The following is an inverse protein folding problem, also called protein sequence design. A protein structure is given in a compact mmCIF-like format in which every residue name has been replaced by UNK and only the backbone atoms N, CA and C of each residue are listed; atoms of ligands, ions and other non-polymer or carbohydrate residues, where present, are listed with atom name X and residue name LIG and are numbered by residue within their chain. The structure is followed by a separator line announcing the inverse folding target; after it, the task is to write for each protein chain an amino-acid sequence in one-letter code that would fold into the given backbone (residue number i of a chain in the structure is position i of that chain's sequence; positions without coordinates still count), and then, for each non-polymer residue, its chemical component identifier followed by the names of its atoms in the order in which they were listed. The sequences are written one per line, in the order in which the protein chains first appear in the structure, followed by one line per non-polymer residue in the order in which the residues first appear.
data_IF_186411651835
#
_entry.id   IF_186411651835
#
_cell.length_a   1.000
_cell.length_b   1.000
_cell.length_c   1.000
_cell.angle_alpha   90.00
_cell.angle_beta   90.00
_cell.angle_gamma   90.00
#
_symmetry.space_group_name_H-M   'P 1'
#
loop_
_entity.id
_entity.type
_entity.pdbx_description
1 polymer ?
#
# COMPACT_ATOMS: atom_id res chain seq x y z
N UNK A 1 -29.34 28.65 30.71
CA UNK A 1 -29.19 27.09 30.05
C UNK A 1 -30.27 27.21 28.49
N UNK A 2 -31.53 27.29 28.27
CA UNK A 2 -32.24 27.59 27.34
C UNK A 2 -31.92 27.53 26.06
N UNK A 3 -31.22 28.99 26.10
CA UNK A 3 -31.00 29.74 24.73
C UNK A 3 -29.22 29.06 24.06
N UNK A 4 -28.90 28.70 24.96
CA UNK A 4 -27.38 27.79 24.40
C UNK A 4 -27.69 26.30 24.18
N UNK A 5 -28.54 25.55 24.54
CA UNK A 5 -29.35 24.40 23.56
C UNK A 5 -29.97 25.20 22.32
N UNK A 6 -30.97 25.84 21.91
CA UNK A 6 -31.40 25.99 20.50
C UNK A 6 -30.31 26.54 19.57
N UNK A 7 -29.12 27.35 20.45
CA UNK A 7 -27.82 27.82 19.39
C UNK A 7 -26.89 25.82 19.04
N UNK A 8 -26.60 25.11 19.69
CA UNK A 8 -26.39 23.93 19.48
C UNK A 8 -27.10 23.46 18.57
N UNK A 9 -28.25 23.23 18.91
CA UNK A 9 -29.21 22.43 17.73
C UNK A 9 -29.21 22.84 16.16
N UNK A 10 -29.14 24.24 16.34
CA UNK A 10 -28.84 24.94 15.21
C UNK A 10 -27.55 24.87 14.43
N UNK A 11 -26.50 24.53 15.08
CA UNK A 11 -25.48 24.35 14.76
C UNK A 11 -25.10 23.00 14.41
N UNK A 12 -25.89 22.24 14.85
CA UNK A 12 -25.71 20.66 14.32
C UNK A 12 -26.53 20.45 13.15
N UNK A 13 -27.85 21.56 13.03
CA UNK A 13 -28.99 21.32 11.92
C UNK A 13 -28.52 21.74 10.83
N UNK A 14 -27.28 22.69 11.00
CA UNK A 14 -26.37 23.56 9.71
C UNK A 14 -25.43 22.69 9.31
N UNK A 15 -24.27 21.65 10.34
CA UNK A 15 -23.52 21.10 10.09
C UNK A 15 -23.98 19.71 9.35
N UNK A 16 -25.31 19.24 9.76
CA UNK A 16 -26.22 18.26 9.13
C UNK A 16 -26.55 18.59 7.62
N UNK A 17 -26.84 19.78 7.51
CA UNK A 17 -27.16 20.48 6.22
C UNK A 17 -26.08 20.84 5.62
N UNK A 18 -24.75 21.08 6.11
CA UNK A 18 -23.74 21.15 5.10
C UNK A 18 -23.07 19.49 4.58
N UNK A 19 -23.51 18.78 5.26
CA UNK A 19 -23.02 17.27 5.11
C UNK A 19 -23.73 17.09 4.18
N UNK A 20 -25.24 16.72 4.35
CA UNK A 20 -26.33 16.42 3.26
C UNK A 20 -25.76 17.41 1.77
N UNK A 21 -25.83 18.75 1.71
CA UNK A 21 -25.36 19.19 1.07
C UNK A 21 -24.15 18.94 -0.25
N UNK A 22 -23.02 18.61 0.68
CA UNK A 22 -21.78 17.86 0.24
C UNK A 22 -22.13 16.88 -0.52
N UNK A 23 -23.18 15.71 0.30
CA UNK A 23 -23.51 14.58 -0.40
C UNK A 23 -24.23 14.37 -1.22
N UNK A 24 -25.40 15.38 -1.33
CA UNK A 24 -25.92 15.40 -2.68
C UNK A 24 -25.08 16.09 -3.47
N UNK A 25 -24.31 17.22 -3.46
CA UNK A 25 -23.69 17.22 -4.41
C UNK A 25 -22.51 16.61 -5.16
N UNK A 26 -21.84 15.88 -4.30
CA UNK A 26 -20.70 14.95 -4.76
C UNK A 26 -21.72 13.87 -5.52
N UNK A 27 -23.06 13.13 -5.26
CA UNK A 27 -24.09 12.76 -5.89
C UNK A 27 -24.63 13.14 -7.32
N UNK A 28 -24.48 14.32 -7.49
CA UNK A 28 -25.19 15.17 -8.37
C UNK A 28 -24.18 15.57 -9.59
N UNK A 29 -22.56 15.80 -9.21
CA UNK A 29 -22.00 16.61 -10.08
C UNK A 29 -20.63 15.38 -10.01
N UNK A 30 -20.65 14.66 -8.79
CA UNK A 30 -19.67 13.55 -9.05
C UNK A 30 -19.69 12.93 -10.78
N UNK A 31 -18.04 12.66 -11.17
CA UNK A 31 -18.06 12.28 -12.38
C UNK A 31 -19.03 10.91 -12.51
N UNK A 32 -19.98 11.12 -13.79
CA UNK A 32 -20.68 10.04 -14.14
C UNK A 32 -20.02 8.39 -13.87
N UNK A 33 -20.55 8.07 -13.52
CA UNK A 33 -19.87 6.11 -13.35
C UNK A 33 -19.49 5.63 -14.39
N UNK A 34 -18.28 5.53 -15.09
CA UNK A 34 -17.93 4.76 -16.07
C UNK A 34 -18.50 3.60 -16.41
N UNK A 35 -18.95 3.33 -17.51
CA UNK A 35 -19.91 1.88 -17.25
C UNK A 35 -18.93 1.01 -16.87
N UNK A 36 -19.12 -0.09 -15.84
CA UNK A 36 -18.33 -1.16 -15.98
C UNK A 36 -17.81 -1.88 -17.13
N UNK A 37 -16.99 -2.22 -17.21
CA UNK A 37 -16.09 -2.96 -18.07
C UNK A 37 -16.68 -4.31 -18.10
N UNK A 38 -16.97 -4.88 -19.45
CA UNK A 38 -17.02 -6.24 -19.80
C UNK A 38 -15.94 -6.95 -19.10
N UNK A 39 -16.17 -8.20 -19.18
CA UNK A 39 -15.21 -9.08 -18.51
C UNK A 39 -14.29 -9.04 -19.73
N UNK A 40 -14.43 -9.03 -21.61
CA UNK A 40 -13.93 -8.80 -22.42
C UNK A 40 -13.06 -7.82 -22.95
N UNK A 41 -13.59 -6.47 -21.96
CA UNK A 41 -12.70 -5.08 -22.30
C UNK A 41 -11.43 -5.12 -20.82
N UNK A 42 -11.15 -6.08 -20.53
CA UNK A 42 -9.90 -6.18 -19.62
C UNK A 42 -8.73 -6.78 -20.92
N UNK A 43 -7.68 -6.05 -20.91
CA UNK A 43 -6.99 -6.52 -21.53
C UNK A 43 -5.44 -7.24 -21.26
N UNK A 44 -5.34 -6.94 -19.96
CA UNK A 44 -4.72 -8.01 -18.97
C UNK A 44 -5.20 -8.40 -17.95
N UNK A 45 -4.48 -10.00 -17.37
CA UNK A 45 -4.45 -10.07 -15.45
C UNK A 45 -3.04 -10.93 -15.55
N UNK A 46 -2.75 -10.22 -14.14
CA UNK A 46 -1.44 -10.88 -13.79
C UNK A 46 -1.70 -11.92 -13.02
N UNK A 47 -0.57 -12.40 -13.30
CA UNK A 47 -0.16 -13.67 -12.44
C UNK A 47 0.21 -12.80 -11.32
N UNK A 48 -0.70 -13.59 -9.81
CA UNK A 48 -0.24 -13.49 -8.52
C UNK A 48 -0.44 -14.19 -7.67
N UNK A 49 -0.07 -14.13 -6.35
CA UNK A 49 0.03 -15.46 -5.27
C UNK A 49 -1.41 -15.79 -4.79
N UNK A 50 -2.53 -16.15 -5.88
CA UNK A 50 -3.74 -17.05 -5.81
C UNK A 50 -3.44 -18.19 -5.84
N UNK A 51 -2.43 -18.38 -6.61
CA UNK A 51 -2.40 -19.93 -7.35
C UNK A 51 -1.00 -20.62 -6.54
N UNK A 52 -1.47 -21.65 -5.98
CA UNK A 52 -0.49 -22.61 -5.46
C UNK A 52 0.92 -22.84 -6.09
N UNK A 53 0.58 -22.78 -7.32
CA UNK A 53 2.11 -23.47 -7.94
C UNK A 53 2.97 -22.38 -8.11
N UNK A 54 2.53 -21.17 -8.36
CA UNK A 54 3.48 -20.01 -8.06
C UNK A 54 3.73 -19.85 -6.56
N UNK A 55 3.28 -20.21 -5.52
CA UNK A 55 3.60 -20.11 -3.82
C UNK A 55 4.58 -21.36 -3.98
N UNK A 56 4.54 -22.62 -4.25
CA UNK A 56 5.29 -23.81 -4.14
C UNK A 56 7.03 -23.46 -5.13
N UNK A 57 6.82 -22.35 -6.31
CA UNK A 57 8.00 -22.13 -7.31
C UNK A 57 8.69 -21.37 -6.69
N UNK A 58 8.01 -20.06 -5.54
CA UNK A 58 9.34 -19.26 -4.55
C UNK A 58 9.17 -19.74 -3.43
N UNK A 59 8.84 -20.99 -2.91
CA UNK A 59 9.66 -21.39 -1.54
C UNK A 59 11.21 -22.05 -1.45
N UNK A 60 12.14 -20.78 -1.54
CA UNK A 60 13.23 -20.61 -1.45
C UNK A 60 14.07 -19.73 -0.03
N UNK A 61 15.11 -20.57 0.05
CA UNK A 61 16.05 -19.98 0.61
C UNK A 61 16.19 -18.60 0.78
N UNK A 62 16.54 -18.42 0.17
CA UNK A 62 16.63 -16.53 -0.55
C UNK A 62 15.74 -16.07 -1.51
N UNK A 63 14.92 -15.04 -0.98
CA UNK A 63 14.24 -14.88 -2.25
C UNK A 63 15.10 -13.16 -2.38
N UNK A 64 14.31 -12.31 -3.85
CA UNK A 64 14.63 -11.13 -4.35
C UNK A 64 13.67 -10.44 -4.83
N UNK A 65 13.12 -9.29 -4.55
CA UNK A 65 11.69 -8.88 -5.32
C UNK A 65 12.04 -7.12 -5.25
N UNK A 66 10.95 -6.30 -5.88
CA UNK A 66 11.11 -5.13 -5.84
C UNK A 66 10.04 -4.87 -5.45
N UNK A 67 9.89 -3.34 -4.58
CA UNK A 67 8.60 -2.66 -4.38
C UNK A 67 8.73 -1.77 -5.24
N UNK A 68 7.45 -1.20 -5.42
CA UNK A 68 6.89 0.33 -5.90
C UNK A 68 5.44 1.07 -4.98
N UNK A 69 5.68 2.07 -4.82
CA UNK A 69 4.44 2.73 -4.62
C UNK A 69 3.86 3.69 -5.31
N UNK A 70 2.99 4.50 -5.88
CA UNK A 70 2.93 5.61 -6.19
C UNK A 70 3.22 5.54 -7.82
N UNK A 71 2.44 5.04 -8.55
CA UNK A 71 3.71 5.00 -9.72
C UNK A 71 2.60 5.41 -10.58
N UNK A 72 1.16 6.18 -10.56
CA UNK A 72 0.52 6.82 -11.42
C UNK A 72 0.72 7.07 -12.78
N UNK A 73 0.86 6.05 -13.58
CA UNK A 73 0.96 5.65 -14.99
C UNK A 73 1.90 6.45 -15.17
N UNK A 74 3.36 6.95 -14.29
CA UNK A 74 3.65 7.84 -14.93
C UNK A 74 5.45 7.19 -15.06
N UNK A 75 5.59 5.89 -14.67
CA UNK A 75 6.31 5.11 -15.59
C UNK A 75 6.38 4.09 -16.84
N UNK A 76 7.07 4.57 -18.13
CA UNK A 76 7.13 3.94 -19.31
C UNK A 76 7.24 2.91 -19.62
N UNK A 77 7.08 2.30 -20.83
CA UNK A 77 8.06 0.97 -20.50
C UNK A 77 9.42 0.87 -20.48
N UNK A 78 9.90 1.97 -20.93
CA UNK A 78 11.38 1.84 -21.19
C UNK A 78 12.02 2.03 -19.45
N UNK A 79 11.16 2.15 -18.48
CA UNK A 79 11.68 2.48 -17.17
C UNK A 79 11.29 1.36 -16.47
N UNK A 80 10.12 0.96 -17.19
CA UNK A 80 10.07 -0.85 -15.98
C UNK A 80 10.88 -1.41 -17.48
N UNK A 81 11.72 -1.58 -18.44
CA UNK A 81 12.50 -2.60 -18.28
C UNK A 81 13.80 -2.32 -18.17
N UNK A 82 13.73 -1.36 -17.59
CA UNK A 82 15.82 -0.77 -17.44
C UNK A 82 15.30 -1.04 -15.89
N UNK A 83 14.35 -1.14 -14.92
CA UNK A 83 14.26 -1.86 -13.50
C UNK A 83 14.67 -3.03 -13.59
N UNK A 84 13.89 -3.77 -14.83
CA UNK A 84 14.11 -5.30 -15.15
C UNK A 84 15.58 -5.62 -15.49
N UNK A 85 15.51 -4.88 -16.08
CA UNK A 85 17.42 -5.42 -16.42
C UNK A 85 18.47 -5.31 -15.41
N UNK A 86 17.99 -4.05 -14.71
CA UNK A 86 19.02 -4.24 -13.50
C UNK A 86 19.04 -5.05 -12.33
N UNK A 87 17.82 -5.58 -12.40
CA UNK A 87 17.46 -6.62 -11.27
C UNK A 87 16.80 -8.12 -11.70
N UNK A 88 17.50 -8.61 -12.71
CA UNK A 88 17.36 -10.23 -13.16
C UNK A 88 17.23 -11.68 -12.19
N UNK A 89 17.40 -11.19 -11.32
CA UNK A 89 17.49 -11.87 -10.11
C UNK A 89 16.00 -11.96 -9.77
N UNK A 90 15.48 -10.64 -9.53
CA UNK A 90 13.82 -10.94 -8.88
C UNK A 90 13.37 -12.04 -9.34
N UNK A 91 12.42 -12.64 -8.23
CA UNK A 91 11.54 -13.42 -8.36
C UNK A 91 9.77 -13.05 -8.83
N UNK A 92 9.75 -11.59 -8.02
CA UNK A 92 7.94 -11.29 -8.23
C UNK A 92 8.34 -9.40 -7.57
N UNK A 93 7.78 -9.17 -7.85
CA UNK A 93 7.60 -7.41 -7.56
C UNK A 93 6.12 -6.78 -6.68
N UNK A 94 6.32 -6.34 -6.29
CA UNK A 94 5.31 -5.14 -5.21
C UNK A 94 4.89 -4.51 -5.69
N UNK A 95 3.56 -3.84 -5.10
CA UNK A 95 3.14 -2.48 -5.42
C UNK A 95 1.45 -2.12 -4.01
N UNK A 96 2.19 -1.08 -4.30
CA UNK A 96 1.23 -0.39 -2.73
C UNK A 96 0.48 0.62 -2.99
N UNK A 97 -0.53 0.63 -3.97
CA UNK A 97 -1.50 1.33 -4.59
C UNK A 97 -1.08 2.71 -5.26
N UNK A 98 -2.30 3.11 -6.04
CA UNK A 98 -1.91 4.57 -6.72
C UNK A 98 -1.17 4.17 -8.01
N UNK A 99 -1.61 2.82 -8.87
CA UNK A 99 -0.22 2.37 -9.64
C UNK A 99 -1.11 3.59 -10.96
N UNK A 100 -2.72 3.23 -11.33
CA UNK A 100 -3.30 4.38 -12.22
C UNK A 100 -3.45 5.29 -11.37
N UNK A 101 -3.82 6.52 -12.46
CA UNK A 101 -3.98 7.84 -12.21
C UNK A 101 -5.32 7.76 -11.60
N UNK A 102 -6.52 7.06 -12.56
CA UNK A 102 -7.87 6.68 -12.51
C UNK A 102 -8.08 5.17 -12.45
N UNK A 103 -9.00 4.90 -12.06
CA UNK A 103 -9.94 3.69 -12.22
C UNK A 103 -10.49 3.41 -13.84
N UNK A 104 -9.91 3.87 -14.83
CA UNK A 104 -10.46 3.98 -16.24
C UNK A 104 -9.46 2.97 -16.69
N UNK A 105 -10.19 2.17 -18.29
CA UNK A 105 -9.88 1.31 -19.21
C UNK A 105 -8.61 2.20 -19.13
N UNK A 106 -8.33 3.24 -19.68
CA UNK A 106 -7.42 3.91 -20.39
C UNK A 106 -6.06 3.72 -19.60
N UNK A 107 -6.20 4.01 -18.35
CA UNK A 107 -5.17 3.77 -17.44
C UNK A 107 -4.90 2.56 -17.27
N UNK A 108 -5.70 1.84 -17.34
CA UNK A 108 -5.06 0.29 -17.17
C UNK A 108 -4.39 -0.16 -18.56
N UNK A 109 -5.04 0.37 -19.56
CA UNK A 109 -4.10 -0.29 -20.68
C UNK A 109 -2.72 0.47 -20.40
N UNK A 110 -2.72 2.07 -20.00
CA UNK A 110 -1.54 1.95 -20.41
C UNK A 110 -0.32 1.77 -18.74
N UNK A 111 -1.20 1.21 -18.22
CA UNK A 111 -0.15 0.03 -16.56
C UNK A 111 0.17 -1.27 -17.05
N UNK A 112 -0.40 -1.62 -17.89
CA UNK A 112 -0.53 -2.83 -18.61
C UNK A 112 0.82 -2.63 -19.52
N UNK A 113 0.35 -1.92 -20.67
CA UNK A 113 1.77 -1.67 -21.77
C UNK A 113 2.88 -0.92 -21.13
N UNK A 114 3.30 -0.22 -19.85
CA UNK A 114 4.28 0.17 -19.32
C UNK A 114 5.17 -1.50 -18.79
N UNK A 115 4.17 -2.55 -19.06
CA UNK A 115 4.93 -4.01 -18.42
C UNK A 115 5.69 -4.94 -19.75
N UNK A 116 4.76 -4.47 -20.90
CA UNK A 116 4.54 -5.81 -22.38
C UNK A 116 6.24 -5.70 -22.33
N UNK A 117 6.53 -6.95 -22.46
CA UNK A 117 7.61 -7.21 -22.99
C UNK A 117 8.93 -7.37 -21.58
N UNK A 118 9.01 -6.69 -20.55
CA UNK A 118 9.51 -6.97 -19.96
C UNK A 118 9.55 -8.16 -18.80
N UNK A 119 11.04 -8.34 -17.91
CA UNK A 119 10.69 -9.55 -17.19
C UNK A 119 9.98 -9.30 -16.07
N UNK A 120 9.61 -8.35 -15.32
CA UNK A 120 8.30 -7.88 -14.54
C UNK A 120 7.14 -8.41 -15.28
N UNK A 121 6.76 -8.21 -16.56
CA UNK A 121 5.66 -8.70 -16.90
C UNK A 121 5.51 -10.09 -16.61
N UNK A 122 6.37 -10.87 -16.67
CA UNK A 122 5.78 -12.47 -16.76
C UNK A 122 6.45 -12.86 -15.39
N UNK A 123 6.44 -11.93 -14.16
CA UNK A 123 6.70 -12.48 -12.63
C UNK A 123 5.24 -12.08 -12.04
N UNK A 124 4.95 -12.96 -11.14
CA UNK A 124 3.68 -12.50 -10.07
C UNK A 124 4.41 -11.38 -9.17
N UNK A 125 2.96 -10.41 -9.08
CA UNK A 125 2.48 -9.33 -8.50
C UNK A 125 2.35 -9.49 -7.68
N UNK A 126 2.50 -8.56 -6.03
CA UNK A 126 1.33 -8.65 -5.15
C UNK A 126 1.18 -6.99 -5.07
N UNK A 127 -0.40 -7.14 -5.19
CA UNK A 127 -0.93 -5.65 -5.37
C UNK A 127 -2.27 -4.89 -4.67
N UNK A 128 -1.81 -4.22 -4.17
CA UNK A 128 -2.59 -3.70 -3.27
C UNK A 128 -3.36 -2.39 -3.70
N UNK A 129 -4.57 -2.10 -3.35
CA UNK A 129 -5.61 -0.73 -4.11
C UNK A 129 -4.77 0.50 -3.10
N UNK A 130 -4.79 1.54 -4.33
CA UNK A 130 -4.66 2.82 -3.59
C UNK A 130 -5.86 3.64 -3.80
N UNK A 131 -5.87 4.98 -3.08
CA UNK A 131 -7.50 5.79 -3.20
C UNK A 131 -7.68 6.09 -4.72
N UNK A 132 -6.22 5.98 -6.08
CA UNK A 132 -6.45 6.03 -7.55
C UNK A 132 -7.49 5.09 -7.77
N UNK A 133 -7.05 3.64 -7.37
CA UNK A 133 -7.97 2.26 -8.00
C UNK A 133 -9.24 2.72 -7.67
N UNK A 134 -9.69 3.56 -7.16
CA UNK A 134 -11.22 3.74 -6.13
C UNK A 134 -11.71 4.79 -7.10
N UNK A 135 -13.21 4.38 -7.35
CA UNK A 135 -14.33 5.14 -8.20
C UNK A 135 -14.77 6.07 -6.56
N UNK A 136 -14.82 7.51 -6.80
CA UNK A 136 -15.11 8.49 -6.28
C UNK A 136 -16.66 8.65 -6.15
N UNK A 137 -17.07 8.72 -4.67
CA UNK A 137 -18.74 8.51 -4.35
C UNK A 137 -19.10 9.08 -3.20
N UNK A 138 -20.02 8.54 -2.80
CA UNK A 138 -20.51 8.43 -1.79
C UNK A 138 -19.78 7.85 -0.42
N UNK A 139 -19.92 6.76 -1.38
CA UNK A 139 -18.56 6.06 -0.73
C UNK A 139 -18.08 5.32 -2.18
N UNK A 140 -16.20 5.21 -1.48
CA UNK A 140 -15.68 4.97 -2.37
C UNK A 140 -15.93 3.33 -2.56
N UNK A 141 -15.84 3.25 -4.36
CA UNK A 141 -16.16 1.62 -4.51
C UNK A 141 -15.21 0.78 -5.41
N UNK A 142 -14.42 0.16 -5.33
CA UNK A 142 -13.47 -0.54 -6.01
C UNK A 142 -13.91 -1.29 -7.10
N UNK A 143 -13.54 -0.83 -8.64
CA UNK A 143 -14.27 -1.37 -9.55
C UNK A 143 -14.25 -3.25 -9.35
N UNK A 144 -15.57 -3.68 -9.54
CA UNK A 144 -14.97 -5.13 -9.55
C UNK A 144 -14.27 -5.95 -10.72
N UNK A 145 -13.64 -4.99 -11.87
CA UNK A 145 -12.62 -5.87 -12.51
C UNK A 145 -11.17 -5.58 -12.34
N UNK A 146 -10.82 -4.69 -10.79
CA UNK A 146 -9.65 -4.32 -10.50
C UNK A 146 -9.38 -6.36 -9.86
N UNK A 147 -10.16 -6.81 -9.08
CA UNK A 147 -9.86 -8.39 -8.54
C UNK A 147 -9.94 -9.49 -9.97
N UNK A 148 -10.49 -9.10 -11.11
CA UNK A 148 -10.29 -9.59 -12.57
C UNK A 148 -8.72 -9.65 -13.00
N UNK A 149 -8.06 -8.29 -12.54
CA UNK A 149 -7.01 -8.02 -12.77
C UNK A 149 -5.76 -8.24 -12.05
N UNK A 150 -6.12 -8.15 -10.93
CA UNK A 150 -5.17 -8.87 -9.68
C UNK A 150 -5.79 -9.85 -9.11
N UNK A 151 -6.34 -11.28 -9.50
CA UNK A 151 -6.65 -12.13 -8.57
C UNK A 151 -5.63 -12.36 -7.26
N UNK A 152 -6.10 -12.00 -6.40
CA UNK A 152 -4.91 -11.87 -5.25
C UNK A 152 -5.21 -12.94 -4.09
N UNK A 153 -4.53 -13.75 -3.39
CA UNK A 153 -4.69 -14.28 -2.15
C UNK A 153 -6.68 -13.86 -1.47
N UNK A 154 -7.30 -14.77 -1.49
CA UNK A 154 -8.37 -14.81 -0.70
C UNK A 154 -8.28 -15.22 1.05
N UNK A 155 -7.44 -15.07 1.62
CA UNK A 155 -6.74 -15.38 3.14
C UNK A 155 -6.93 -14.41 3.74
N UNK A 156 -7.91 -13.03 3.44
CA UNK A 156 -7.65 -11.94 4.54
C UNK A 156 -9.42 -12.08 5.11
N UNK A 157 -9.67 -10.50 5.50
CA UNK A 157 -10.84 -10.39 6.72
C UNK A 157 -11.95 -10.59 5.56
N UNK A 158 -12.74 -11.27 5.93
CA UNK A 158 -14.30 -11.51 4.73
C UNK A 158 -14.69 -10.45 3.51
N UNK A 159 -14.52 -9.36 4.32
CA UNK A 159 -15.00 -7.42 3.51
C UNK A 159 -13.92 -7.85 2.39
N UNK A 160 -12.52 -7.79 2.69
CA UNK A 160 -11.45 -7.57 1.80
C UNK A 160 -11.21 -8.40 1.25
N UNK A 161 -11.91 -9.62 1.05
CA UNK A 161 -10.79 -10.81 0.65
C UNK A 161 -10.24 -10.31 -1.33
N UNK A 162 -9.03 -10.84 -1.49
CA UNK A 162 -8.68 -10.14 -2.79
C UNK A 162 -8.03 -8.92 -3.18
N UNK A 163 -8.10 -7.98 -1.53
CA UNK A 163 -7.63 -6.72 -1.47
C UNK A 163 -6.65 -6.22 -0.13
N UNK A 164 -6.77 -6.99 1.17
CA UNK A 164 -6.47 -7.39 1.98
C UNK A 164 -6.41 -9.16 2.38
N UNK A 165 -4.59 -9.32 2.29
CA UNK A 165 -4.23 -10.91 2.60
C UNK A 165 -3.07 -10.91 2.36
N UNK A 166 -2.72 -11.96 2.90
CA UNK A 166 -1.21 -12.21 3.34
C UNK A 166 -0.53 -13.49 2.43
N UNK A 167 0.85 -13.44 2.18
CA UNK A 167 1.71 -14.36 1.52
C UNK A 167 2.82 -14.70 2.26
N UNK A 168 3.14 -16.02 2.32
CA UNK A 168 4.11 -16.89 3.07
C UNK A 168 4.83 -17.70 2.70
N UNK A 169 6.39 -16.94 2.76
CA UNK A 169 7.66 -17.70 2.24
C UNK A 169 8.38 -18.58 3.74
N UNK A 170 9.75 -19.63 3.29
CA UNK A 170 10.12 -19.49 4.04
C UNK A 170 10.27 -18.78 5.47
N UNK A 171 11.17 -17.70 4.87
CA UNK A 171 11.66 -16.60 5.90
C UNK A 171 10.75 -15.87 6.19
N UNK A 172 9.47 -15.47 5.11
CA UNK A 172 9.07 -13.50 5.07
C UNK A 172 7.81 -14.05 4.87
N UNK A 173 7.13 -13.37 5.85
CA UNK A 173 5.46 -13.10 5.63
C UNK A 173 5.53 -11.37 5.14
N UNK A 174 5.08 -11.78 4.06
CA UNK A 174 4.34 -10.64 3.33
C UNK A 174 2.52 -9.77 3.61
N UNK A 175 2.37 -8.97 4.36
CA UNK A 175 0.64 -8.71 4.61
C UNK A 175 0.34 -7.42 3.96
N UNK A 176 -0.70 -7.46 3.22
CA UNK A 176 -1.21 -6.60 2.35
C UNK A 176 -2.51 -6.23 2.74
N UNK A 177 -2.65 -5.05 2.97
CA UNK A 177 -3.51 -3.97 3.76
C UNK A 177 -4.26 -3.20 2.96
N UNK A 178 -5.52 -3.31 2.34
CA UNK A 178 -6.07 -2.22 1.75
C UNK A 178 -6.77 -1.56 2.19
N UNK A 179 -6.41 0.06 2.54
CA UNK A 179 -6.63 1.17 3.22
C UNK A 179 -7.94 2.12 2.95
N UNK A 180 -7.92 1.93 1.22
CA UNK A 180 -9.23 2.52 1.05
C UNK A 180 -10.55 2.17 1.04
N UNK A 181 -10.79 0.85 1.05
CA UNK A 181 -11.54 0.26 1.42
C UNK A 181 -12.35 0.25 3.38
N UNK A 182 -11.45 1.22 3.89
CA UNK A 182 -11.64 1.00 5.29
C UNK A 182 -12.56 2.03 5.36
N UNK A 183 -14.20 2.12 5.44
CA UNK A 183 -15.37 2.84 5.51
C UNK A 183 -15.46 3.14 6.98
N UNK A 184 -16.06 1.72 7.41
CA UNK A 184 -16.69 1.53 8.84
C UNK A 184 -15.77 1.74 10.19
N UNK A 185 -15.96 1.82 11.71
CA UNK A 185 -15.25 1.47 12.21
C UNK A 185 -14.88 0.30 12.62
N UNK A 186 -15.54 -0.84 12.20
CA UNK A 186 -16.12 -2.16 12.46
C UNK A 186 -15.08 -2.98 11.00
N UNK A 187 -15.16 -1.95 10.43
CA UNK A 187 -13.67 -2.39 9.21
C UNK A 187 -12.65 -1.99 9.70
N UNK A 188 -12.11 -1.20 10.55
CA UNK A 188 -10.92 -0.66 11.18
C UNK A 188 -10.53 -2.03 12.12
N UNK A 189 -11.16 -2.32 13.04
CA UNK A 189 -11.07 -2.90 13.98
C UNK A 189 -11.00 -4.64 13.58
N UNK A 190 -11.58 -4.69 12.37
CA UNK A 190 -11.49 -6.29 12.03
C UNK A 190 -10.61 -6.73 11.20
N UNK A 191 -9.73 -5.73 10.90
CA UNK A 191 -8.06 -5.72 9.58
C UNK A 191 -7.36 -5.77 11.22
N UNK A 192 -7.61 -4.72 12.00
CA UNK A 192 -6.34 -4.28 12.52
C UNK A 192 -6.00 -6.15 13.51
N UNK A 193 -7.19 -6.18 14.20
CA UNK A 193 -7.53 -8.13 15.20
C UNK A 193 -6.62 -8.76 13.91
N UNK A 194 -7.02 -8.88 12.83
CA UNK A 194 -6.75 -9.73 11.74
C UNK A 194 -4.99 -9.93 11.29
N UNK A 195 -4.93 -8.40 11.28
CA UNK A 195 -3.65 -8.51 11.31
C UNK A 195 -2.63 -8.64 12.41
N UNK A 196 -3.22 -8.06 13.64
CA UNK A 196 -2.38 -8.73 14.94
C UNK A 196 -2.12 -10.20 15.28
N UNK A 197 -3.13 -10.80 14.53
CA UNK A 197 -3.36 -12.47 14.61
C UNK A 197 -2.14 -12.62 13.52
N UNK A 198 -2.06 -12.58 12.03
CA UNK A 198 -1.16 -12.63 11.42
C UNK A 198 0.42 -12.46 11.43
N UNK A 199 0.63 -10.98 12.31
CA UNK A 199 1.58 -10.93 12.81
C UNK A 199 2.39 -12.09 13.96
N UNK A 200 1.43 -12.71 14.58
CA UNK A 200 1.50 -13.50 15.46
C UNK A 200 1.63 -14.64 14.99
N UNK A 201 0.90 -14.92 13.91
CA UNK A 201 1.37 -16.27 13.74
C UNK A 201 2.35 -16.34 12.77
N UNK A 202 3.00 -15.40 12.68
CA UNK A 202 4.19 -15.53 11.66
C UNK A 202 5.14 -16.08 12.18
N UNK A 203 5.48 -16.41 13.35
CA UNK A 203 6.59 -16.94 14.38
C UNK A 203 7.65 -15.79 13.96
N UNK A 204 8.84 -16.84 13.62
CA UNK A 204 10.26 -16.63 13.57
C UNK A 204 10.51 -15.75 12.18
N UNK A 205 9.55 -15.61 11.53
CA UNK A 205 9.40 -15.03 9.79
C UNK A 205 9.68 -13.60 10.04
N UNK A 206 10.81 -13.00 9.08
CA UNK A 206 10.25 -12.18 9.34
C UNK A 206 9.24 -11.33 8.64
N UNK A 207 8.29 -10.24 8.97
CA UNK A 207 7.20 -9.32 8.28
C UNK A 207 7.03 -8.44 8.05
N UNK A 208 6.43 -8.18 7.08
CA UNK A 208 6.73 -6.65 6.32
C UNK A 208 4.78 -6.61 5.87
N UNK A 209 4.50 -5.17 6.14
CA UNK A 209 3.30 -5.19 6.48
C UNK A 209 3.57 -3.59 5.61
N UNK A 210 2.29 -4.23 4.33
CA UNK A 210 2.16 -3.18 2.97
C UNK A 210 1.34 -2.83 2.98
N UNK A 211 0.85 -1.48 2.92
CA UNK A 211 -0.54 -0.51 2.69
C UNK A 211 -0.54 0.84 2.16
N UNK A 212 -1.41 1.46 1.36
CA UNK A 212 -1.48 2.65 0.58
C UNK A 212 -0.97 3.63 1.71
N UNK A 213 -2.26 3.85 2.12
CA UNK A 213 -2.22 4.80 3.70
C UNK A 213 -1.24 5.03 4.44
N UNK A 214 -0.03 5.57 4.54
CA UNK A 214 0.68 5.42 6.25
C UNK A 214 -0.37 5.67 7.67
N UNK A 215 0.03 5.08 8.56
CA UNK A 215 -0.42 4.97 10.09
C UNK A 215 0.60 6.36 10.27
N UNK A 216 1.34 7.00 10.07
CA UNK A 216 2.23 7.99 10.08
C UNK A 216 2.97 8.67 8.87
N UNK A 217 1.67 9.52 8.43
CA UNK A 217 1.94 10.29 7.20
C UNK A 217 3.70 11.25 7.46
N UNK A 218 4.26 10.94 6.14
CA UNK A 218 5.17 11.86 6.22
C UNK A 218 5.12 13.35 5.63
N UNK A 219 3.81 13.60 5.05
CA UNK A 219 3.96 14.61 4.38
C UNK A 219 3.82 15.91 5.03
N UNK A 220 3.97 16.97 4.83
CA UNK A 220 3.96 18.06 5.38
C UNK A 220 2.00 18.31 5.45
N UNK A 221 1.34 18.86 6.40
CA UNK A 221 -0.24 19.55 6.40
C UNK A 221 -0.85 17.79 6.65
N UNK A 222 -0.26 16.67 6.50
CA UNK A 222 -1.05 15.53 6.12
C UNK A 222 -0.93 14.79 7.18
N UNK A 223 -2.02 14.26 8.17
CA UNK A 223 -2.25 13.07 9.10
C UNK A 223 -3.09 12.15 8.84
N UNK A 224 -3.10 10.94 9.70
CA UNK A 224 -4.09 9.93 9.21
C UNK A 224 -4.30 9.41 11.04
N UNK A 225 -5.04 9.71 11.55
CA UNK A 225 -5.12 9.81 13.18
C UNK A 225 -6.35 8.22 13.71
N UNK A 226 -7.30 8.11 12.03
CA UNK A 226 -8.13 6.83 12.22
C UNK A 226 -6.80 5.51 12.16
N UNK A 227 -6.42 5.61 11.22
CA UNK A 227 -5.15 4.46 11.38
C UNK A 227 -4.40 4.32 11.73
N UNK A 228 -3.55 5.48 12.46
CA UNK A 228 -2.46 5.51 13.89
C UNK A 228 -3.61 4.71 15.19
N UNK A 229 -4.59 5.09 15.18
CA UNK A 229 -5.73 4.96 16.31
C UNK A 229 -6.06 3.21 16.44
N UNK A 230 -6.15 2.85 14.91
CA UNK A 230 -6.99 1.31 14.60
C UNK A 230 -5.38 0.64 14.70
N UNK A 231 -4.28 0.88 14.11
CA UNK A 231 -3.33 -0.10 13.78
C UNK A 231 -2.05 0.39 14.49
N UNK A 232 -2.01 1.29 15.37
CA UNK A 232 -0.41 1.58 16.22
C UNK A 232 -0.46 0.65 16.70
N UNK A 233 -1.31 -0.22 17.67
CA UNK A 233 -0.55 -1.49 18.37
C UNK A 233 -0.29 -2.94 17.83
N UNK A 234 -0.73 -3.15 16.80
CA UNK A 234 -0.37 -4.43 15.56
C UNK A 234 0.95 -4.10 14.95
N UNK A 235 1.28 -2.98 14.39
CA UNK A 235 1.93 -2.15 13.95
C UNK A 235 3.64 -2.86 14.62
N UNK A 236 3.74 -2.78 15.97
CA UNK A 236 4.50 -2.84 16.93
C UNK A 236 5.02 -4.13 16.94
N UNK A 237 4.48 -5.17 16.02
CA UNK A 237 4.66 -6.11 16.22
C UNK A 237 5.31 -6.51 14.20
N UNK A 238 5.30 -6.00 13.68
CA UNK A 238 5.72 -6.06 12.74
C UNK A 238 7.41 -5.33 12.62
N UNK A 239 8.45 -6.51 11.31
CA UNK A 239 9.69 -5.36 10.94
C UNK A 239 9.52 -4.43 10.44
N UNK A 240 8.62 -4.38 9.52
CA UNK A 240 9.08 -3.72 8.18
C UNK A 240 7.10 -3.06 7.91
N UNK A 241 6.81 -1.72 8.19
CA UNK A 241 6.03 -0.93 7.23
C UNK A 241 5.86 -0.10 6.23
N UNK A 242 5.84 -0.48 5.21
CA UNK A 242 5.84 0.00 3.52
C UNK A 242 4.43 0.91 3.11
N UNK A 243 4.37 2.07 3.23
CA UNK A 243 3.28 3.16 2.70
C UNK A 243 3.72 3.89 1.37
N UNK A 244 2.32 3.83 1.03
CA UNK A 244 2.77 4.94 -0.27
C UNK A 244 1.68 6.40 0.08
N UNK A 245 1.16 6.91 -1.11
CA UNK A 245 0.27 8.16 -0.87
C UNK A 245 0.82 9.20 -0.61
N UNK A 246 1.79 9.13 0.15
CA UNK A 246 2.72 10.67 0.74
C UNK A 246 3.71 11.26 -0.77
N UNK A 247 3.82 10.58 -1.45
CA UNK A 247 4.78 11.32 -2.21
C UNK A 247 5.90 12.21 -1.74
N UNK A 248 6.73 10.68 -1.21
CA UNK A 248 7.37 11.22 -0.74
C UNK A 248 8.20 9.90 -0.14
N UNK A 249 9.85 10.05 0.09
CA UNK A 249 10.75 9.35 0.87
C UNK A 249 10.78 9.13 1.62
N UNK A 250 10.24 8.40 3.02
CA UNK A 250 10.92 8.91 4.29
C UNK A 250 10.96 7.45 5.30
N UNK A 251 12.56 7.40 6.08
CA UNK A 251 12.83 5.66 6.70
C UNK A 251 12.97 6.92 8.06
N UNK A 252 11.81 5.65 9.25
CA UNK A 252 11.75 6.00 10.45
C UNK A 252 11.57 5.24 11.06
N UNK A 253 12.65 4.53 11.92
CA UNK A 253 12.83 3.42 13.53
C UNK A 253 12.14 4.03 14.15
N UNK A 254 10.90 3.30 14.64
CA UNK A 254 10.57 3.47 16.07
C UNK A 254 10.83 2.37 16.84
N UNK A 255 11.46 2.74 18.13
CA UNK A 255 11.43 2.20 19.71
C UNK A 255 10.39 2.02 20.11
N UNK A 256 10.02 1.03 21.22
CA UNK A 256 8.26 0.64 21.55
C UNK A 256 9.22 0.16 22.71
N UNK A 257 8.72 0.58 23.94
CA UNK A 257 8.99 0.15 25.09
C UNK A 257 8.63 -1.10 25.23
N UNK A 258 9.20 -2.35 26.12
CA UNK A 258 8.58 -3.68 26.19
C UNK A 258 7.23 -3.83 26.97
N UNK A 259 6.48 -4.43 26.42
CA UNK A 259 5.46 -4.19 27.57
C UNK A 259 4.86 -6.22 27.63
N UNK A 260 4.93 -6.44 28.77
CA UNK A 260 4.77 -7.59 29.07
C UNK A 260 5.01 -9.03 28.84
N UNK A 261 5.03 -9.54 27.39
CA UNK A 261 5.38 -10.29 26.43
C UNK A 261 5.79 -9.73 25.25
N UNK A 262 6.09 -8.70 24.61
CA UNK A 262 6.32 -8.32 23.00
C UNK A 262 7.93 -7.50 23.83
N UNK A 263 8.32 -8.47 22.41
CA UNK A 263 10.25 -7.74 22.11
C UNK A 263 10.19 -5.95 22.06
N UNK A 264 11.29 -6.12 22.34
CA UNK A 264 12.25 -4.73 22.37
C UNK A 264 12.54 -4.24 21.17
N UNK A 265 12.15 -4.69 19.94
CA UNK A 265 12.57 -4.74 18.73
C UNK A 265 11.99 -3.73 18.33
N UNK A 266 12.28 -2.57 16.80
CA UNK A 266 12.23 -2.10 16.64
C UNK A 266 11.04 -1.98 15.22
N UNK A 267 10.12 -1.25 15.14
CA UNK A 267 9.49 -1.12 13.79
C UNK A 267 10.13 -0.30 12.90
N UNK A 268 10.45 -0.43 11.70
CA UNK A 268 10.49 0.51 10.46
C UNK A 268 9.51 0.89 9.92
N UNK A 269 9.00 2.11 9.86
CA UNK A 269 7.85 2.78 8.80
C UNK A 269 9.01 3.21 7.95
N UNK A 270 8.46 3.04 6.48
CA UNK A 270 8.87 3.69 5.28
C UNK A 270 7.47 4.26 4.21
N UNK A 271 7.77 5.32 3.67
CA UNK A 271 7.20 5.98 3.10
C UNK A 271 8.00 5.76 1.86
N UNK A 272 7.08 5.44 0.41
CA UNK A 272 8.07 5.12 -1.13
C UNK A 272 6.94 5.42 -1.61
N UNK A 273 7.93 6.65 -3.10
CA UNK A 273 6.86 7.07 -4.20
C UNK A 273 7.49 6.71 -5.28
N UNK A 274 7.13 5.96 -6.27
CA UNK A 274 7.88 5.77 -7.33
C UNK A 274 7.48 7.01 -8.71
N UNK A 275 6.28 7.59 -8.41
CA UNK A 275 5.91 8.65 -9.49
C UNK A 275 6.86 9.88 -8.86
N UNK A 276 6.68 10.67 -10.17
CA UNK A 276 7.17 12.53 -10.40
C UNK A 276 6.36 13.12 -9.35
N UNK A 277 5.15 12.88 -8.64
CA UNK A 277 4.18 13.65 -7.65
C UNK A 277 5.20 13.64 -7.06
N UNK A 278 5.09 14.80 -5.81
CA UNK A 278 5.62 15.33 -4.67
C UNK A 278 5.33 15.93 -3.66
N UNK A 279 5.40 15.50 -2.61
CA UNK A 279 5.05 16.58 -1.25
C UNK A 279 6.11 16.40 -0.36
N UNK A 280 6.19 17.68 0.83
CA UNK A 280 7.27 18.22 1.26
C UNK A 280 7.20 17.05 2.68
N UNK A 281 8.16 16.75 3.01
CA UNK A 281 8.71 15.51 4.35
C UNK A 281 8.33 16.54 5.69
N UNK A 282 7.66 15.99 6.14
CA UNK A 282 7.57 17.11 7.34
C UNK A 282 8.97 17.32 8.32
N UNK A 283 9.02 18.44 8.59
CA UNK A 283 10.44 19.26 9.37
C UNK A 283 10.58 19.06 10.69
N UNK A 284 9.69 18.38 11.58
CA UNK A 284 9.25 18.17 13.08
C UNK A 284 9.37 16.91 13.54
N UNK A 285 10.28 15.82 12.91
CA UNK A 285 10.35 14.55 12.34
C UNK A 285 11.36 14.46 12.23
N UNK A 286 12.08 13.03 13.66
CA UNK A 286 13.07 12.64 13.28
C UNK A 286 12.89 11.76 12.25
N UNK A 287 13.78 11.46 11.35
CA UNK A 287 13.86 10.40 10.05
C UNK A 287 15.23 9.88 10.25
N UNK A 288 15.18 8.97 9.65
CA UNK A 288 17.05 8.22 10.05
C UNK A 288 17.19 8.36 8.75
N UNK A 289 16.30 8.62 7.02
CA UNK A 289 16.66 9.04 6.04
C UNK A 289 14.96 9.73 5.66
N UNK A 290 15.79 10.62 4.91
CA UNK A 290 14.67 11.56 4.17
C UNK A 290 14.51 12.20 3.19
N UNK A 291 13.56 12.34 2.32
CA UNK A 291 13.56 13.73 0.88
C UNK A 291 12.39 13.46 -0.17
N UNK A 292 12.07 14.68 -0.06
CA UNK A 292 11.32 15.08 -1.03
C UNK A 292 11.61 15.31 -2.76
N UNK A 293 10.64 14.75 -3.32
CA UNK A 293 10.60 15.42 -5.45
C UNK A 293 11.89 14.68 -5.98
N UNK A 294 12.15 13.18 -5.53
CA UNK A 294 12.73 11.97 -6.19
C UNK A 294 11.84 10.91 -6.35
N UNK A 295 11.83 10.70 -7.48
CA UNK A 295 10.68 9.11 -7.49
C UNK A 295 12.14 7.70 -7.21
N UNK A 296 11.69 7.00 -6.07
CA UNK A 296 12.32 5.64 -5.79
C UNK A 296 11.59 4.13 -6.04
N UNK A 297 12.51 3.23 -5.60
CA UNK A 297 11.84 1.94 -5.90
C UNK A 297 12.94 1.52 -4.71
N UNK A 298 12.12 0.13 -4.18
CA UNK A 298 13.31 -0.63 -3.22
C UNK A 298 13.64 -1.90 -4.08
N UNK A 299 14.59 -2.41 -3.48
CA UNK A 299 15.17 -3.88 -4.13
C UNK A 299 15.06 -4.64 -2.27
N UNK A 300 14.41 -5.51 -2.14
CA UNK A 300 14.44 -6.32 -1.10
C UNK A 300 15.32 -7.69 -1.13
N UNK A 301 16.21 -8.14 -0.61
CA UNK A 301 16.75 -9.74 -0.21
C UNK A 301 16.46 -10.11 1.26
N UNK A 302 15.84 -11.41 1.19
CA UNK A 302 15.51 -11.86 2.30
C UNK A 302 16.39 -13.48 2.24
N UNK A 303 17.06 -13.44 3.54
CA UNK A 303 17.92 -14.78 3.62
C UNK A 303 17.33 -15.52 5.16
N UNK A 304 17.60 -16.67 5.45
CA UNK A 304 17.16 -17.11 6.96
C UNK A 304 17.79 -16.18 7.98
N UNK A 305 18.25 -15.62 7.82
CA UNK A 305 18.93 -14.53 8.82
C UNK A 305 18.75 -13.31 8.37
N UNK A 306 18.83 -12.72 7.21
CA UNK A 306 19.21 -11.60 7.39
C UNK A 306 18.03 -10.66 5.91
N UNK A 307 17.17 -9.99 6.54
CA UNK A 307 16.24 -8.91 5.66
C UNK A 307 17.19 -7.86 5.18
N UNK A 308 17.65 -7.63 3.71
CA UNK A 308 18.19 -6.55 3.40
C UNK A 308 17.41 -5.18 2.44
N UNK A 309 17.45 -4.22 2.93
CA UNK A 309 16.61 -3.15 2.04
C UNK A 309 17.59 -1.74 1.37
N UNK A 310 17.12 -1.67 0.38
CA UNK A 310 18.35 -0.94 -0.22
C UNK A 310 17.35 -0.09 -1.06
N UNK A 311 16.76 1.26 -1.13
CA UNK A 311 16.17 2.07 -1.85
C UNK A 311 17.09 2.84 -2.74
N UNK A 312 16.40 2.97 -4.14
CA UNK A 312 17.24 3.65 -5.34
C UNK A 312 16.32 4.43 -5.60
N UNK A 313 17.15 5.55 -6.47
CA UNK A 313 16.69 6.44 -7.73
C UNK A 313 16.17 5.72 -8.46
N UNK A 314 14.29 6.49 -9.40
CA UNK A 314 14.38 5.88 -10.58
C UNK A 314 14.72 6.94 -11.64
N UNK A 315 15.45 8.52 -11.27
CA UNK A 315 15.87 9.41 -11.99
C UNK A 315 17.37 8.69 -12.72
N UNK A 316 18.26 8.08 -11.56
CA UNK A 316 19.62 7.95 -11.91
C UNK A 316 19.67 6.76 -11.63
N UNK A 317 19.43 5.92 -11.03
CA UNK A 317 19.52 4.26 -10.82
C UNK A 317 20.41 4.22 -9.34
N UNK A 318 20.50 5.51 -8.81
CA UNK A 318 21.66 5.51 -7.67
C UNK A 318 21.35 4.98 -6.17
N UNK A 319 21.68 4.31 -5.75
CA UNK A 319 21.13 3.76 -3.88
C UNK A 319 21.60 5.24 -3.16
N UNK A 320 20.12 5.35 -2.64
CA UNK A 320 20.06 6.47 -1.73
C UNK A 320 19.97 6.27 -0.10
N UNK A 321 19.66 4.61 0.16
CA UNK A 321 19.41 4.33 1.36
C UNK A 321 19.60 2.83 1.25
N UNK A 322 20.09 2.57 2.16
CA UNK A 322 20.38 1.03 2.68
C UNK A 322 20.11 0.66 4.44
N UNK A 323 19.76 -0.29 4.69
CA UNK A 323 19.75 -0.97 6.02
C UNK A 323 19.25 -2.36 6.18
N UNK A 324 19.76 -2.93 6.81
CA UNK A 324 19.11 -4.17 7.03
C UNK A 324 18.56 -5.13 8.49
N UNK A 325 17.91 -5.70 8.69
CA UNK A 325 17.66 -6.33 10.15
C UNK A 325 18.15 -8.01 10.39
N UNK A 326 18.75 -8.41 10.97
CA UNK A 326 19.32 -9.73 11.28
C UNK A 326 18.55 -10.37 12.52
N UNK A 327 18.63 -11.68 12.17
CA UNK A 327 18.01 -12.27 13.45
C UNK A 327 18.62 -13.70 13.99
#
# INVERSE_FOLDING_TARGET
MRRWIGWILLACLLAGGAILCTVRWEAWFGNPAEPEWTDEEISHQFITFDNDSVLRALQRDTLSFLLLGDIHNSLNNKDMKLLSDLHPDVQFWAQLGDWMERPYHYYEQMMYQSLVGTHLDSLPVLAIPGNHEYLKGVVKTLPAHWKTIFPNPQNGPARFLGTTYFVDFPHIRLIAIDTDGLHRVSDYTQVAFWLKKMLHDAGDKFTIVMMHHPIYSTAKGRSNPFMWLAFQSAMREADVVFSGHDHNYARRTKQYKARFWKKEEPTIFIGTNASRKKYEVKDNVNYDCSFSGRPVYEYLQVTPDTLYISTYSLDDMNLIDEFFISR
#
